data_IF_422179433710
#
_entry.id   IF_422179433710
#
_cell.length_a   1.000
_cell.length_b   1.000
_cell.length_c   1.000
_cell.angle_alpha   90.00
_cell.angle_beta   90.00
_cell.angle_gamma   90.00
#
_symmetry.space_group_name_H-M   'P 1'
#
loop_
_entity.id
_entity.type
_entity.pdbx_description
1 polymer ?
#
# COMPACT_ATOMS: atom_id res chain seq x y z
N UNK A 1 37.60 -14.63 46.13
CA UNK A 1 36.77 -15.39 45.76
C UNK A 1 35.31 -14.84 45.21
N UNK A 2 35.65 -14.69 44.00
CA UNK A 2 34.89 -13.71 43.19
C UNK A 2 33.10 -14.63 43.05
N UNK A 3 32.03 -13.98 43.08
CA UNK A 3 30.84 -14.26 42.80
C UNK A 3 30.57 -13.23 41.44
N UNK A 4 30.52 -14.18 40.52
CA UNK A 4 29.96 -13.70 38.89
C UNK A 4 29.17 -13.39 38.98
N UNK A 5 28.53 -12.22 38.40
CA UNK A 5 27.56 -11.33 38.05
C UNK A 5 26.39 -12.52 36.54
N UNK A 6 25.72 -12.98 36.94
CA UNK A 6 24.71 -13.40 36.05
C UNK A 6 23.97 -12.41 35.10
N UNK A 7 24.17 -11.59 34.48
CA UNK A 7 23.06 -10.96 33.83
C UNK A 7 22.96 -11.58 32.84
N UNK A 8 21.24 -12.38 32.49
CA UNK A 8 20.66 -13.00 31.31
C UNK A 8 20.10 -11.45 31.00
N UNK A 9 20.69 -11.12 29.61
CA UNK A 9 19.73 -10.85 28.31
C UNK A 9 19.54 -11.57 27.93
N UNK A 10 17.71 -11.17 27.15
CA UNK A 10 17.16 -11.78 25.86
C UNK A 10 15.70 -12.44 26.45
N UNK A 11 14.81 -11.15 26.33
CA UNK A 11 13.43 -11.58 25.47
C UNK A 11 12.83 -9.83 24.59
N UNK A 12 13.91 -9.68 24.08
CA UNK A 12 13.25 -8.70 22.81
C UNK A 12 12.40 -9.60 22.21
N UNK A 13 10.71 -9.16 21.92
CA UNK A 13 10.08 -10.18 21.50
C UNK A 13 10.07 -8.91 20.16
N UNK A 14 10.11 -9.25 19.37
CA UNK A 14 9.93 -9.43 17.84
C UNK A 14 9.24 -7.90 17.68
N UNK A 15 9.87 -6.53 17.30
CA UNK A 15 9.20 -5.59 16.74
C UNK A 15 8.68 -6.34 15.82
N UNK A 16 7.16 -5.31 15.55
CA UNK A 16 6.46 -5.53 14.02
C UNK A 16 7.43 -5.43 12.71
N UNK A 17 8.26 -6.71 12.49
CA UNK A 17 8.88 -6.26 11.49
C UNK A 17 7.90 -6.53 9.96
N UNK A 18 7.70 -5.28 9.71
CA UNK A 18 7.27 -4.43 8.47
C UNK A 18 7.72 -5.85 7.11
N UNK A 19 6.82 -6.44 6.73
CA UNK A 19 7.07 -7.62 5.92
C UNK A 19 8.27 -7.10 4.45
N UNK A 20 9.59 -7.96 4.28
CA UNK A 20 10.27 -7.90 4.05
C UNK A 20 9.89 -8.39 2.03
N UNK A 21 10.95 -7.68 1.24
CA UNK A 21 10.75 -8.32 -0.08
C UNK A 21 11.14 -9.79 0.10
N UNK A 22 12.20 -10.08 0.82
CA UNK A 22 12.50 -11.70 0.85
C UNK A 22 11.34 -12.23 1.23
N UNK A 23 10.94 -12.29 2.20
CA UNK A 23 9.45 -12.48 2.30
C UNK A 23 8.31 -12.49 1.40
N UNK A 24 8.26 -11.02 0.99
CA UNK A 24 7.24 -11.58 0.16
C UNK A 24 6.99 -12.40 -0.92
N UNK A 25 8.58 -12.29 -1.42
CA UNK A 25 9.33 -13.24 -3.09
C UNK A 25 9.20 -14.29 -2.37
N UNK A 26 9.49 -15.13 -1.36
CA UNK A 26 9.47 -16.63 -0.58
C UNK A 26 7.68 -16.90 -0.51
N UNK A 27 6.69 -16.05 0.16
CA UNK A 27 5.76 -16.65 0.24
C UNK A 27 4.92 -16.41 -1.27
N UNK A 28 5.06 -15.52 -2.02
CA UNK A 28 4.57 -16.04 -3.46
C UNK A 28 5.08 -16.55 -4.36
N UNK A 29 6.53 -17.01 -4.03
CA UNK A 29 6.94 -18.55 -4.54
C UNK A 29 5.60 -19.79 -4.44
N UNK A 30 5.56 -19.98 -2.97
CA UNK A 30 4.40 -20.94 -2.58
C UNK A 30 3.25 -20.77 -3.60
N UNK A 31 2.62 -19.67 -3.67
CA UNK A 31 1.55 -19.60 -4.53
C UNK A 31 1.59 -19.93 -5.85
N UNK A 32 2.63 -19.64 -6.54
CA UNK A 32 3.20 -19.88 -8.00
C UNK A 32 3.34 -20.97 -8.26
N UNK A 33 3.98 -22.00 -6.90
CA UNK A 33 4.22 -23.09 -7.27
C UNK A 33 2.57 -23.91 -7.05
N UNK A 34 1.95 -23.77 -5.81
CA UNK A 34 0.98 -24.17 -5.68
C UNK A 34 -0.17 -24.62 -6.69
N UNK A 35 0.24 -23.07 -7.66
CA UNK A 35 -0.51 -22.82 -9.01
C UNK A 35 -0.69 -23.54 -10.13
N UNK A 36 1.03 -24.01 -9.85
CA UNK A 36 1.51 -24.95 -11.28
C UNK A 36 1.14 -26.29 -10.80
N UNK A 37 1.36 -26.60 -9.81
CA UNK A 37 0.59 -28.27 -9.71
C UNK A 37 -0.62 -28.11 -9.96
N UNK A 38 -1.74 -27.32 -9.69
CA UNK A 38 -2.75 -27.24 -9.85
C UNK A 38 -3.58 -27.58 -11.80
N UNK A 39 -2.47 -26.83 -12.24
CA UNK A 39 -2.26 -27.24 -13.38
C UNK A 39 -2.07 -28.56 -14.42
N UNK A 40 -0.80 -29.39 -13.43
CA UNK A 40 -0.33 -30.16 -13.88
C UNK A 40 -0.66 -31.01 -14.49
N UNK A 41 -2.23 -31.12 -14.38
CA UNK A 41 -3.16 -32.56 -15.07
C UNK A 41 -3.61 -32.06 -16.37
N UNK A 42 -3.65 -30.78 -17.28
CA UNK A 42 -3.79 -30.23 -18.33
C UNK A 42 -2.26 -29.95 -19.28
N UNK A 43 -1.84 -31.09 -19.90
CA UNK A 43 -0.51 -30.86 -20.85
C UNK A 43 -0.57 -30.04 -21.39
N UNK A 44 -1.22 -29.10 -22.46
CA UNK A 44 -1.15 -28.12 -23.27
C UNK A 44 -1.46 -26.86 -22.91
N UNK A 45 -1.84 -27.29 -22.08
CA UNK A 45 -2.29 -25.64 -21.31
C UNK A 45 -1.32 -25.69 -20.10
N UNK A 46 -0.71 -26.64 -19.56
CA UNK A 46 0.14 -26.54 -18.45
C UNK A 46 1.51 -25.83 -19.14
N UNK A 47 2.05 -26.31 -20.14
CA UNK A 47 3.23 -25.38 -20.35
C UNK A 47 3.50 -24.04 -20.42
N UNK A 48 2.37 -23.89 -21.19
CA UNK A 48 2.72 -21.96 -20.87
C UNK A 48 2.22 -21.26 -20.06
N UNK A 49 1.30 -21.65 -19.68
CA UNK A 49 0.21 -21.08 -17.82
C UNK A 49 1.71 -21.33 -16.60
N UNK A 50 2.05 -22.52 -16.73
CA UNK A 50 3.67 -22.48 -16.06
C UNK A 50 4.69 -21.94 -16.24
N UNK A 51 5.22 -21.55 -17.64
CA UNK A 51 6.20 -21.06 -17.99
C UNK A 51 5.81 -19.18 -17.64
N UNK A 52 4.85 -18.48 -17.87
CA UNK A 52 4.00 -17.33 -17.19
C UNK A 52 4.00 -17.69 -16.27
N UNK A 53 3.58 -18.26 -14.90
CA UNK A 53 3.59 -17.80 -13.96
C UNK A 53 4.90 -18.05 -13.07
N UNK A 54 6.13 -19.15 -13.69
CA UNK A 54 7.01 -18.70 -13.37
C UNK A 54 8.19 -17.14 -14.00
N UNK A 55 7.71 -16.74 -14.79
CA UNK A 55 8.33 -15.90 -15.00
C UNK A 55 8.21 -14.68 -14.10
N UNK A 56 6.91 -14.60 -13.63
CA UNK A 56 5.97 -13.27 -12.54
C UNK A 56 7.41 -13.29 -11.39
N UNK A 57 7.82 -12.51 -10.86
CA UNK A 57 8.45 -12.24 -9.99
C UNK A 57 7.80 -10.50 -8.70
N UNK A 58 7.61 -10.68 -7.85
CA UNK A 58 8.11 -9.26 -6.97
C UNK A 58 9.62 -8.76 -7.20
N UNK A 59 9.06 -7.41 -7.68
CA UNK A 59 9.97 -7.03 -7.93
C UNK A 59 10.54 -5.74 -6.39
N UNK A 60 9.31 -5.25 -5.73
CA UNK A 60 9.29 -4.12 -4.81
C UNK A 60 8.34 -4.59 -4.40
N UNK A 61 8.06 -4.19 -2.90
CA UNK A 61 7.24 -3.96 -1.94
C UNK A 61 7.05 -2.63 -1.61
N UNK A 62 5.94 -1.80 -2.69
CA UNK A 62 6.28 -0.43 -2.20
C UNK A 62 5.53 0.14 -0.93
N UNK A 63 4.42 -0.64 0.00
CA UNK A 63 4.27 -0.32 1.29
C UNK A 63 3.72 -1.07 1.72
N UNK A 64 3.19 -1.44 2.84
CA UNK A 64 2.09 -2.57 3.89
C UNK A 64 1.28 -1.78 4.78
N UNK A 65 0.26 -1.67 4.93
CA UNK A 65 -0.66 -1.26 5.79
C UNK A 65 -1.59 -2.51 6.33
N UNK A 66 -1.06 -2.98 7.89
CA UNK A 66 -1.80 -3.73 8.80
C UNK A 66 -2.79 -3.95 8.77
N UNK A 67 -3.66 -4.61 8.53
CA UNK A 67 -5.03 -5.29 8.39
C UNK A 67 -5.85 -5.86 9.88
N UNK A 68 -4.94 -6.73 10.49
CA UNK A 68 -5.30 -6.65 12.10
C UNK A 68 -3.83 -7.13 12.89
N UNK A 69 -3.61 -7.74 13.89
CA UNK A 69 -2.62 -8.04 14.52
C UNK A 69 -1.40 -9.26 13.78
N UNK A 70 -1.80 -10.52 12.79
CA UNK A 70 -1.66 -11.51 11.95
C UNK A 70 -1.72 -10.80 10.44
N UNK A 71 -2.59 -10.10 9.71
CA UNK A 71 -2.62 -9.95 8.66
C UNK A 71 -1.95 -8.53 7.91
N UNK A 72 -1.64 -8.57 7.18
CA UNK A 72 -0.96 -6.80 6.32
C UNK A 72 -1.36 -7.18 4.84
N UNK A 73 -2.21 -5.94 4.71
CA UNK A 73 -2.09 -5.84 2.40
C UNK A 73 -1.25 -5.07 2.12
N UNK A 74 -0.07 -5.17 1.33
CA UNK A 74 0.93 -4.47 0.52
C UNK A 74 0.57 -4.20 -1.04
N UNK A 75 1.28 -3.11 -1.47
CA UNK A 75 1.08 -2.63 -2.40
C UNK A 75 2.77 -3.44 -3.16
N UNK A 76 2.36 -4.32 -4.28
CA UNK A 76 3.63 -4.95 -5.00
C UNK A 76 3.77 -4.07 -6.04
N UNK A 77 4.81 -4.25 -6.31
CA UNK A 77 5.73 -4.42 -8.13
C UNK A 77 5.75 -5.98 -8.45
N UNK A 78 4.78 -6.42 -9.53
CA UNK A 78 5.19 -7.61 -9.83
C UNK A 78 5.86 -7.18 -11.43
N UNK A 79 6.78 -7.74 -12.03
CA UNK A 79 7.41 -8.26 -13.15
C UNK A 79 7.23 -8.97 -13.85
N UNK A 80 6.65 -9.56 -14.90
CA UNK A 80 6.37 -10.71 -15.16
C UNK A 80 6.84 -10.33 -17.80
N UNK A 81 6.75 -11.57 -18.19
CA UNK A 81 6.49 -11.67 -19.31
C UNK A 81 5.82 -10.63 -20.34
N UNK A 82 5.07 -10.63 -19.45
CA UNK A 82 3.40 -9.73 -20.14
C UNK A 82 3.56 -8.18 -19.69
N UNK A 83 4.49 -7.55 -18.93
CA UNK A 83 4.60 -6.27 -18.55
C UNK A 83 4.96 -6.03 -17.17
N UNK A 84 5.23 -5.21 -16.32
CA UNK A 84 4.75 -4.89 -14.85
C UNK A 84 3.67 -4.41 -14.54
N UNK A 85 3.49 -4.75 -13.81
CA UNK A 85 1.91 -4.34 -12.64
C UNK A 85 2.27 -4.47 -11.23
N UNK A 86 1.28 -3.29 -10.60
CA UNK A 86 1.11 -3.00 -9.35
C UNK A 86 0.05 -3.68 -8.90
N UNK A 87 0.21 -4.65 -7.50
CA UNK A 87 -1.34 -5.42 -6.99
C UNK A 87 -1.16 -4.89 -6.08
N UNK A 88 -2.30 -5.65 -5.03
CA UNK A 88 -2.40 -5.63 -3.51
C UNK A 88 -2.25 -7.03 -3.52
N UNK A 89 -1.57 -7.71 -2.22
CA UNK A 89 -1.44 -8.93 -2.00
C UNK A 89 -1.69 -9.00 -0.34
N UNK A 90 -2.86 -9.79 0.20
CA UNK A 90 -2.47 -9.68 1.58
C UNK A 90 -1.68 -11.08 1.85
N UNK A 91 -0.68 -10.58 3.10
CA UNK A 91 0.18 -11.62 3.65
C UNK A 91 -0.41 -11.74 5.22
N UNK A 92 -0.77 -12.87 5.48
CA UNK A 92 -0.76 -13.40 7.06
C UNK A 92 0.39 -14.42 7.51
N UNK A 93 0.64 -14.05 8.75
CA UNK A 93 1.96 -14.20 9.43
C UNK A 93 1.50 -15.53 10.18
N UNK A 94 2.12 -16.95 9.91
CA UNK A 94 1.73 -18.35 10.26
C UNK A 94 2.92 -19.08 10.89
N UNK A 95 3.29 -18.71 12.28
CA UNK A 95 4.02 -18.72 12.50
C UNK A 95 5.23 -17.72 12.74
N UNK A 96 6.73 -18.68 12.00
CA UNK A 96 7.79 -17.50 11.66
C UNK A 96 7.86 -17.00 10.41
N UNK A 97 6.56 -17.66 9.49
CA UNK A 97 6.45 -17.64 8.07
C UNK A 97 5.58 -16.46 7.21
N UNK A 98 5.53 -16.10 6.54
CA UNK A 98 4.58 -15.19 5.86
C UNK A 98 4.00 -16.46 4.58
N UNK A 99 2.98 -16.18 4.60
CA UNK A 99 1.95 -16.68 3.53
C UNK A 99 1.19 -15.70 2.73
N UNK A 100 0.62 -15.88 1.45
CA UNK A 100 -0.29 -15.07 0.92
C UNK A 100 -1.73 -15.93 1.36
N UNK A 101 -2.23 -14.55 1.37
CA UNK A 101 -3.72 -15.39 2.00
C UNK A 101 -4.89 -15.38 0.55
N UNK A 102 -5.35 -16.31 -0.02
CA UNK A 102 -6.36 -16.14 -1.23
C UNK A 102 -7.82 -16.07 -0.69
N UNK A 103 -7.94 -14.30 -1.29
CA UNK A 103 -8.81 -14.22 -1.42
C UNK A 103 -9.38 -13.11 -2.68
N UNK A 104 -10.58 -12.85 -2.47
CA UNK A 104 -10.94 -12.73 -4.21
C UNK A 104 -11.34 -10.99 -3.89
N UNK A 105 -10.52 -10.37 -4.76
CA UNK A 105 -10.56 -8.71 -4.43
C UNK A 105 -10.23 -7.98 -3.12
N UNK A 106 -9.07 -8.72 -2.95
CA UNK A 106 -8.35 -7.52 -2.29
C UNK A 106 -8.45 -6.00 -2.48
N UNK A 107 -8.84 -5.56 -1.28
CA UNK A 107 -8.85 -3.86 -1.10
C UNK A 107 -7.42 -3.56 -0.95
N UNK A 108 -6.64 -2.15 -2.06
CA UNK A 108 -5.63 -2.01 -2.14
C UNK A 108 -5.46 -1.16 -0.33
N UNK A 109 -4.41 -0.91 -0.20
CA UNK A 109 -3.98 -0.25 1.40
C UNK A 109 -4.39 0.99 0.88
N UNK A 110 -5.49 1.56 2.26
CA UNK A 110 -5.57 3.39 1.58
C UNK A 110 -5.06 4.25 3.14
N UNK A 111 -5.14 5.23 2.78
CA UNK A 111 -4.89 6.67 3.90
C UNK A 111 -5.93 6.90 4.80
N UNK A 112 -5.61 7.17 5.95
CA UNK A 112 -6.77 6.62 6.98
C UNK A 112 -7.57 8.49 6.78
N UNK A 113 -8.76 8.60 7.35
CA UNK A 113 -9.59 10.10 6.75
C UNK A 113 -8.35 11.48 7.43
N UNK A 114 -8.22 10.97 8.92
CA UNK A 114 -7.19 12.03 9.02
C UNK A 114 -5.98 12.06 8.71
N UNK A 115 -5.52 11.20 8.15
CA UNK A 115 -4.11 11.09 7.10
C UNK A 115 -4.50 12.30 5.94
N UNK A 116 -5.38 11.48 4.88
CA UNK A 116 -5.91 12.03 3.98
C UNK A 116 -6.04 13.71 3.94
N UNK A 117 -6.91 13.64 4.91
CA UNK A 117 -7.22 15.23 5.83
C UNK A 117 -5.67 16.05 6.00
N UNK A 118 -4.83 16.03 6.35
CA UNK A 118 -3.31 16.33 6.46
C UNK A 118 -2.61 16.76 5.30
N UNK A 119 -2.56 15.20 4.07
CA UNK A 119 -2.01 15.56 3.20
C UNK A 119 -2.66 16.72 2.16
N UNK A 120 -4.07 16.83 2.29
CA UNK A 120 -4.65 17.63 1.55
C UNK A 120 -4.36 18.75 1.83
N UNK A 121 -4.58 19.19 3.15
CA UNK A 121 -4.29 20.58 3.47
C UNK A 121 -2.75 21.04 3.07
N UNK A 122 -1.79 19.89 3.80
CA UNK A 122 -0.28 20.21 3.10
C UNK A 122 -0.06 20.83 1.95
N UNK A 123 -0.43 20.23 0.90
CA UNK A 123 -0.71 20.04 -0.54
C UNK A 123 -1.20 22.01 -0.69
N UNK A 124 -2.26 22.18 -0.19
CA UNK A 124 -3.12 23.40 -0.10
C UNK A 124 -2.34 24.19 0.45
N UNK A 125 -1.48 23.71 1.34
CA UNK A 125 -0.64 24.66 1.95
C UNK A 125 0.78 25.00 1.43
N UNK A 126 1.63 24.28 0.60
CA UNK A 126 1.92 24.52 -0.31
C UNK A 126 2.14 25.07 -1.48
N UNK A 127 1.16 24.80 -2.40
CA UNK A 127 0.35 25.63 -3.59
C UNK A 127 0.28 27.55 -3.12
N UNK A 128 -0.25 27.43 -2.14
CA UNK A 128 -0.39 28.75 -1.42
C UNK A 128 1.16 29.61 -1.19
N UNK A 129 2.24 28.66 -1.08
CA UNK A 129 3.61 29.04 -0.73
C UNK A 129 4.48 29.12 -2.10
N UNK A 130 3.71 29.03 -3.02
CA UNK A 130 4.14 28.59 -4.53
C UNK A 130 3.72 29.88 -5.50
N UNK A 131 2.42 30.19 -5.23
CA UNK A 131 1.50 31.10 -5.65
C UNK A 131 2.31 32.49 -5.78
N UNK A 132 2.18 32.93 -6.48
CA UNK A 132 2.50 35.04 -6.99
C UNK A 132 1.35 35.90 -6.64
N UNK A 133 0.47 35.47 -6.68
CA UNK A 133 -0.71 36.09 -6.65
C UNK A 133 -1.23 36.21 -5.36
N UNK A 134 -1.66 37.14 -4.52
CA UNK A 134 -1.04 37.05 -3.16
C UNK A 134 -3.12 36.98 -2.80
N UNK A 135 -3.72 37.37 -3.58
CA UNK A 135 -5.30 37.11 -3.32
C UNK A 135 -5.50 35.09 -3.48
N UNK A 136 -4.99 34.62 -4.41
CA UNK A 136 -4.71 33.25 -4.84
C UNK A 136 -4.40 32.46 -3.79
N UNK A 137 -2.93 32.91 -3.37
CA UNK A 137 -2.29 32.24 -2.49
C UNK A 137 -3.38 32.46 -1.24
N UNK A 138 -3.61 33.39 -0.96
CA UNK A 138 -5.00 33.62 0.12
C UNK A 138 -6.20 32.83 0.21
N UNK A 139 -6.72 32.42 -0.90
CA UNK A 139 -7.67 31.36 -1.05
C UNK A 139 -6.79 29.66 -0.98
N UNK A 140 -6.09 29.49 -1.02
CA UNK A 140 -5.45 28.58 -1.09
C UNK A 140 -5.36 27.97 0.65
N UNK A 141 -4.87 29.14 1.38
CA UNK A 141 -4.75 28.95 3.49
C UNK A 141 -5.93 28.90 3.35
N UNK A 142 -6.82 29.73 3.14
CA UNK A 142 -8.66 29.42 3.63
C UNK A 142 -8.61 28.25 3.20
N UNK A 143 -8.42 27.63 2.38
CA UNK A 143 -9.24 26.07 1.87
C UNK A 143 -8.12 25.33 2.62
N UNK A 144 -7.00 25.20 2.85
CA UNK A 144 -6.17 24.62 4.01
C UNK A 144 -6.61 24.39 5.24
N UNK A 145 -7.02 25.78 5.61
CA UNK A 145 -7.71 25.96 7.31
C UNK A 145 -9.17 25.29 7.44
N UNK A 146 -9.98 25.40 6.16
CA UNK A 146 -11.06 25.51 6.33
C UNK A 146 -11.95 24.16 5.52
N UNK A 147 -11.44 23.29 4.82
CA UNK A 147 -11.18 22.12 4.39
C UNK A 147 -11.48 20.99 4.85
N UNK A 148 -12.71 20.04 4.66
CA UNK A 148 -12.36 19.02 5.50
C UNK A 148 -13.14 17.94 4.50
N UNK A 149 -12.12 16.54 4.51
CA UNK A 149 -11.87 15.22 4.11
C UNK A 149 -13.22 14.56 4.70
N UNK A 150 -14.10 14.15 4.08
CA UNK A 150 -15.18 13.82 5.16
C UNK A 150 -15.54 12.23 4.06
N UNK A 151 -15.16 11.89 3.51
CA UNK A 151 -15.31 10.38 3.44
C UNK A 151 -13.96 10.26 2.00
N UNK A 152 -13.19 8.63 1.76
CA UNK A 152 -12.52 7.91 0.86
C UNK A 152 -13.41 7.44 0.58
N UNK A 153 -13.64 7.22 -0.81
CA UNK A 153 -14.42 6.07 -0.93
C UNK A 153 -13.80 5.54 -2.83
N UNK A 154 -14.61 4.20 -2.90
CA UNK A 154 -14.07 3.62 -4.33
C UNK A 154 -12.51 3.77 -4.37
N UNK A 155 -11.92 3.17 -3.47
CA UNK A 155 -10.06 3.47 -3.54
C UNK A 155 -9.69 2.36 -4.30
N UNK A 156 -9.10 2.55 -5.62
CA UNK A 156 -8.55 1.48 -6.30
C UNK A 156 -6.85 1.97 -6.78
N UNK A 157 -6.10 0.70 -6.87
CA UNK A 157 -4.66 0.45 -6.92
C UNK A 157 -4.69 0.58 -8.80
N UNK A 158 -3.67 1.25 -9.02
CA UNK A 158 -3.77 1.82 -10.22
C UNK A 158 -2.22 1.02 -10.53
N UNK A 159 -2.71 0.14 -12.08
CA UNK A 159 -1.42 -1.06 -12.18
C UNK A 159 -0.62 -0.71 -12.63
N UNK A 160 -0.28 0.70 -13.21
CA UNK A 160 0.62 1.41 -13.97
C UNK A 160 1.60 2.14 -13.11
N UNK A 161 1.06 3.10 -11.84
CA UNK A 161 1.84 3.76 -11.41
C UNK A 161 1.53 4.05 -9.76
N UNK A 162 1.10 2.57 -9.45
CA UNK A 162 1.65 2.89 -7.32
C UNK A 162 0.75 3.46 -6.82
N UNK A 163 0.21 4.00 -7.14
CA UNK A 163 -1.25 4.96 -6.98
C UNK A 163 -2.46 4.86 -6.56
N UNK A 164 -2.78 4.93 -5.41
CA UNK A 164 -4.01 4.69 -4.40
C UNK A 164 -5.07 5.48 -5.04
N UNK A 165 -5.83 5.21 -6.46
CA UNK A 165 -6.95 7.35 -6.80
C UNK A 165 -8.48 6.37 -5.82
N UNK A 166 -8.52 7.57 -5.17
CA UNK A 166 -10.00 7.36 -4.37
C UNK A 166 -10.91 8.67 -4.51
N UNK A 167 -12.08 8.25 -4.59
CA UNK A 167 -12.92 9.22 -4.84
C UNK A 167 -12.96 9.57 -3.59
N UNK A 168 -12.75 11.19 -3.11
CA UNK A 168 -12.55 12.22 -1.89
C UNK A 168 -13.90 12.76 -2.04
N UNK A 169 -14.71 12.84 -0.61
CA UNK A 169 -15.83 13.74 -0.78
C UNK A 169 -15.29 15.11 0.17
N UNK A 170 -15.28 15.52 -0.12
CA UNK A 170 -14.89 17.12 0.69
C UNK A 170 -16.05 17.87 0.99
N UNK A 171 -15.77 18.89 1.92
CA UNK A 171 -16.67 19.94 2.33
C UNK A 171 -16.34 21.02 3.10
N UNK A 172 -16.37 22.77 2.38
CA UNK A 172 -16.07 23.24 2.77
C UNK A 172 -17.29 24.48 3.17
N UNK A 173 -16.69 25.05 4.46
CA UNK A 173 -18.08 26.31 4.88
C UNK A 173 -18.15 27.40 3.26
N UNK A 174 -17.44 27.48 2.93
CA UNK A 174 -17.82 28.55 1.36
C UNK A 174 -18.43 27.65 0.45
N UNK A 175 -18.19 26.79 -0.29
CA UNK A 175 -18.44 25.97 -1.24
C UNK A 175 -19.63 24.88 -0.76
N UNK A 176 -19.18 24.66 0.29
CA UNK A 176 -20.33 23.07 0.50
C UNK A 176 -19.47 21.98 0.28
N UNK A 177 -20.42 21.07 0.17
CA UNK A 177 -19.85 19.79 -0.29
C UNK A 177 -19.63 19.66 -1.91
N UNK A 178 -18.56 18.86 -2.19
CA UNK A 178 -18.16 18.43 -3.37
C UNK A 178 -17.68 16.87 -3.25
N UNK A 179 -16.78 16.53 -4.13
CA UNK A 179 -15.75 15.07 -4.33
C UNK A 179 -14.90 15.34 -5.75
N UNK A 180 -13.66 14.67 -5.44
CA UNK A 180 -13.19 14.96 -6.40
C UNK A 180 -12.04 13.69 -6.68
N UNK A 181 -11.24 12.84 -7.81
CA UNK A 181 -10.38 11.68 -7.55
C UNK A 181 -8.78 12.91 -6.23
N UNK A 182 -8.32 12.01 -5.92
CA UNK A 182 -7.29 12.44 -4.81
C UNK A 182 -6.48 10.46 -4.94
N UNK A 183 -5.46 10.98 -6.07
CA UNK A 183 -4.44 10.15 -5.83
C UNK A 183 -3.31 9.56 -4.73
N UNK A 184 -3.07 9.02 -3.94
CA UNK A 184 -2.51 8.53 -2.76
C UNK A 184 -1.00 7.96 -3.83
N UNK A 185 0.09 7.67 -2.54
CA UNK A 185 1.24 6.75 -2.55
C UNK A 185 1.72 6.08 -1.54
N UNK A 186 1.82 4.87 -1.27
CA UNK A 186 2.47 4.20 -0.24
C UNK A 186 3.27 3.67 0.21
N UNK A 187 4.77 4.76 0.33
CA UNK A 187 5.96 4.05 0.63
C UNK A 187 6.36 3.86 1.71
N UNK A 188 6.57 2.39 2.23
CA UNK A 188 6.72 1.78 3.72
C UNK A 188 5.46 2.12 4.25
N UNK A 189 5.51 2.71 4.97
CA UNK A 189 4.12 3.48 5.81
C UNK A 189 3.61 4.76 6.41
N UNK A 190 4.45 5.25 5.20
CA UNK A 190 4.27 6.39 4.69
C UNK A 190 3.27 7.37 3.63
N UNK A 191 2.12 7.17 3.57
CA UNK A 191 1.58 8.24 2.68
C UNK A 191 2.03 9.45 2.51
N UNK A 192 1.46 9.82 1.01
CA UNK A 192 2.05 11.12 0.53
C UNK A 192 0.73 11.13 -0.76
N UNK A 193 0.46 12.64 -0.79
CA UNK A 193 -0.81 12.52 -2.04
C UNK A 193 0.30 13.14 -3.12
N UNK A 194 -0.30 12.94 -4.25
CA UNK A 194 -0.03 13.32 -5.77
C UNK A 194 -0.47 14.09 -6.33
N UNK A 195 0.69 14.49 -7.39
CA UNK A 195 -0.08 15.76 -7.99
C UNK A 195 -1.17 15.57 -8.65
N UNK A 196 -1.91 16.29 -9.20
CA UNK A 196 -3.02 15.60 -9.83
C UNK A 196 -2.59 15.73 -11.19
#
# INVERSE_FOLDING_TARGET
MCLALLSVPGAAFAADAALSLEEAKAAFRLVIDAEIHKHASKPSLSLLVATMLESMKIAAVQGCQPVDEVQTTCILKIEGSIGDDYTALRFRRDGTQWRVVEEKDIDAPQPTLARAQDLVRGHLSDLASQEQDPKTAAQYKEFATSLTVTALESCRLERDSDAVECHADLDTPSQGKGSKPLRFRLQGTNWSLLPD
#
